data_IF_829337333774
#
_entry.id   IF_829337333774
#
_cell.length_a   1.000
_cell.length_b   1.000
_cell.length_c   1.000
_cell.angle_alpha   90.00
_cell.angle_beta   90.00
_cell.angle_gamma   90.00
#
_symmetry.space_group_name_H-M   'P 1'
#
loop_
_entity.id
_entity.type
_entity.pdbx_description
1 polymer ?
#
# COMPACT_ATOMS: atom_id res chain seq x y z
N UNK A 1 -6.81 -39.63 -1.31
CA UNK A 1 -5.70 -38.26 -0.59
C UNK A 1 -5.96 -37.01 -1.37
N UNK A 2 -6.87 -36.65 -1.46
CA UNK A 2 -7.09 -34.92 -2.02
C UNK A 2 -5.44 -34.52 -1.78
N UNK A 3 -5.65 -33.95 -2.79
CA UNK A 3 -4.15 -32.75 -2.46
C UNK A 3 -4.58 -31.82 -1.67
N UNK A 4 -4.15 -31.66 -0.88
CA UNK A 4 -4.81 -30.27 0.04
C UNK A 4 -3.59 -28.91 -0.68
N UNK A 5 -4.37 -28.04 -1.87
CA UNK A 5 -3.65 -27.75 -2.92
C UNK A 5 -3.39 -26.14 -1.70
N UNK A 6 -2.40 -25.98 -1.62
CA UNK A 6 -1.39 -24.77 -0.78
C UNK A 6 -2.31 -23.70 -1.25
N UNK A 7 -2.85 -22.59 -0.21
CA UNK A 7 -3.61 -21.26 -0.82
C UNK A 7 -2.13 -20.23 -0.59
N UNK A 8 -1.54 -19.39 -1.31
CA UNK A 8 -0.56 -18.47 -0.80
C UNK A 8 -0.94 -17.30 -1.26
N UNK A 9 -0.78 -16.30 -0.40
CA UNK A 9 -0.93 -14.71 -0.66
C UNK A 9 0.39 -14.00 -0.24
N UNK A 10 0.87 -13.36 -1.34
CA UNK A 10 1.64 -12.83 -1.70
C UNK A 10 0.91 -10.86 -1.91
N UNK A 11 1.42 -10.49 -0.54
CA UNK A 11 1.28 -8.80 -0.69
C UNK A 11 2.38 -8.38 -0.87
N UNK A 12 3.12 -7.38 -1.73
CA UNK A 12 3.99 -6.16 -2.31
C UNK A 12 3.48 -4.79 -2.13
N UNK A 13 4.57 -3.91 -1.74
CA UNK A 13 4.21 -2.89 -1.76
C UNK A 13 6.02 -2.20 -2.37
N UNK A 14 5.84 -1.94 -3.32
CA UNK A 14 7.29 -0.97 -4.02
C UNK A 14 6.50 0.34 -3.77
N UNK A 15 8.08 0.92 -3.65
CA UNK A 15 8.15 2.44 -2.85
C UNK A 15 9.27 2.88 -3.99
N UNK A 16 8.99 4.06 -4.45
CA UNK A 16 9.82 5.05 -5.34
C UNK A 16 10.43 6.14 -5.15
N UNK A 17 11.32 6.54 -4.61
CA UNK A 17 11.52 8.12 -4.32
C UNK A 17 11.66 8.58 -5.12
N UNK A 18 11.96 10.38 -5.18
CA UNK A 18 12.21 10.90 -5.74
C UNK A 18 13.29 11.09 -7.07
N UNK A 19 14.45 10.35 -6.21
CA UNK A 19 15.80 10.16 -7.14
C UNK A 19 15.65 8.97 -7.90
N UNK A 20 14.55 8.03 -7.91
CA UNK A 20 14.20 6.57 -8.90
C UNK A 20 14.75 5.57 -7.38
N UNK A 21 14.97 6.09 -6.50
CA UNK A 21 15.53 4.80 -5.74
C UNK A 21 14.59 3.75 -5.19
N UNK A 22 14.22 2.36 -5.45
CA UNK A 22 13.23 1.56 -5.02
C UNK A 22 13.16 0.77 -4.17
N UNK A 23 12.27 0.93 -3.32
CA UNK A 23 12.21 -0.76 -2.29
C UNK A 23 11.02 -1.34 -2.32
N UNK A 24 10.93 -2.55 -2.50
CA UNK A 24 10.15 -2.94 -1.93
C UNK A 24 9.94 -4.15 -0.72
N UNK A 25 8.43 -4.10 -0.12
CA UNK A 25 7.97 -4.52 1.22
C UNK A 25 6.81 -5.68 0.94
N UNK A 26 7.21 -6.57 2.23
CA UNK A 26 5.87 -7.17 2.14
C UNK A 26 4.99 -7.18 3.30
N UNK A 27 3.76 -7.41 3.06
CA UNK A 27 2.88 -6.88 3.91
C UNK A 27 2.26 -7.94 4.11
N UNK A 28 2.10 -8.08 5.59
CA UNK A 28 1.29 -9.28 6.34
C UNK A 28 -0.38 -9.21 5.57
N UNK A 29 -0.44 -7.75 5.78
CA UNK A 29 -2.22 -7.09 5.34
C UNK A 29 -2.38 -5.68 4.88
N UNK A 30 -2.99 -5.80 3.97
CA UNK A 30 -3.26 -4.62 2.81
C UNK A 30 -4.95 -4.26 2.93
N UNK A 31 -5.14 -2.78 3.41
CA UNK A 31 -6.63 -2.36 2.55
C UNK A 31 -6.52 -1.50 1.45
N UNK A 32 -7.44 -0.96 1.26
CA UNK A 32 -7.98 0.28 0.50
C UNK A 32 -9.15 0.69 0.19
N UNK A 33 -9.79 1.47 0.08
CA UNK A 33 -10.67 2.55 0.27
C UNK A 33 -10.68 3.90 -0.87
N UNK A 34 -11.67 3.59 -1.75
CA UNK A 34 -11.83 4.64 -2.67
C UNK A 34 -13.00 5.52 -2.12
N UNK A 35 -13.03 6.83 -1.70
CA UNK A 35 -13.70 7.98 -1.05
C UNK A 35 -14.25 8.76 -2.11
N UNK A 36 -15.31 9.34 -2.93
CA UNK A 36 -15.52 10.50 -3.07
C UNK A 36 -15.83 11.91 -2.67
N UNK A 37 -14.88 12.25 -2.64
CA UNK A 37 -15.77 13.77 -1.75
C UNK A 37 -16.91 14.30 -2.88
N UNK A 38 -17.90 13.96 -2.18
CA UNK A 38 -18.86 15.18 -2.56
C UNK A 38 -18.96 16.26 -2.32
N UNK A 39 -18.70 16.65 -3.43
CA UNK A 39 -19.03 18.57 -3.02
C UNK A 39 -20.15 18.98 -2.55
N UNK A 40 -20.48 19.99 -1.35
CA UNK A 40 -21.63 20.63 -1.10
C UNK A 40 -22.29 21.44 -2.38
N UNK A 41 -23.45 21.39 -2.69
CA UNK A 41 -23.99 21.83 -3.45
C UNK A 41 -23.94 22.90 -3.93
N UNK A 42 -22.98 23.44 -4.71
CA UNK A 42 -22.73 24.61 -6.14
C UNK A 42 -20.67 24.14 -5.24
N UNK A 43 -19.77 23.42 -5.03
CA UNK A 43 -18.82 22.84 -5.12
C UNK A 43 -17.81 22.36 -6.47
N UNK A 44 -17.06 22.42 -7.00
CA UNK A 44 -16.65 21.67 -8.26
C UNK A 44 -16.82 19.87 -7.35
N UNK A 45 -16.74 18.64 -9.21
CA UNK A 45 -16.99 17.58 -8.55
C UNK A 45 -15.85 16.96 -7.96
N UNK A 46 -15.97 16.77 -6.74
CA UNK A 46 -14.90 16.49 -5.74
C UNK A 46 -13.91 15.22 -6.05
N UNK A 47 -12.75 15.41 -5.49
CA UNK A 47 -11.54 14.67 -6.29
C UNK A 47 -12.18 13.44 -5.37
N UNK A 48 -11.87 12.39 -6.19
CA UNK A 48 -11.62 10.67 -5.92
C UNK A 48 -10.05 10.50 -4.65
N UNK A 49 -10.65 10.40 -3.49
CA UNK A 49 -9.35 10.06 -2.65
C UNK A 49 -9.13 8.17 -2.37
N UNK A 50 -8.23 8.42 -2.80
CA UNK A 50 -8.10 6.52 -2.50
C UNK A 50 -6.82 6.43 -0.97
N UNK A 51 -7.23 5.55 -0.59
CA UNK A 51 -6.30 5.60 0.76
C UNK A 51 -5.54 3.85 0.60
N UNK A 52 -4.54 4.16 1.54
CA UNK A 52 -4.16 2.67 1.58
C UNK A 52 -3.55 2.19 2.91
N UNK A 53 -3.73 1.60 3.49
CA UNK A 53 -3.42 0.93 4.88
C UNK A 53 -2.61 -0.42 5.09
N UNK A 54 -2.05 -0.59 5.86
CA UNK A 54 -1.16 -2.05 5.60
C UNK A 54 -0.08 -2.20 6.63
N UNK A 55 0.46 -3.38 6.90
CA UNK A 55 0.78 -3.95 7.65
C UNK A 55 2.40 -4.33 7.41
N UNK A 56 3.74 -3.87 7.34
CA UNK A 56 4.76 -3.97 6.69
C UNK A 56 5.28 -5.39 7.53
N UNK A 57 6.01 -6.31 7.29
CA UNK A 57 6.65 -7.38 7.91
C UNK A 57 8.11 -7.73 7.40
N UNK A 58 8.38 -6.22 7.87
CA UNK A 58 9.76 -5.59 8.35
C UNK A 58 10.76 -4.90 8.93
N UNK A 59 11.52 -4.69 9.32
CA UNK A 59 12.26 -3.99 10.40
C UNK A 59 12.15 -2.08 9.69
N UNK A 60 11.93 -1.48 11.27
CA UNK A 60 11.92 0.11 10.27
C UNK A 60 13.27 0.39 9.95
N UNK A 61 13.49 1.18 8.90
CA UNK A 61 14.62 1.01 7.96
C UNK A 61 14.44 2.48 7.61
N UNK A 62 15.18 3.04 7.18
CA UNK A 62 15.54 4.50 6.83
C UNK A 62 14.74 5.17 5.50
N UNK A 63 14.45 4.49 4.77
CA UNK A 63 13.78 4.09 3.82
C UNK A 63 12.08 4.52 3.67
N UNK A 64 11.49 4.00 4.49
CA UNK A 64 10.12 3.99 4.89
C UNK A 64 10.19 5.50 6.10
N UNK A 65 11.12 5.73 6.69
CA UNK A 65 11.23 6.72 7.62
C UNK A 65 11.01 8.34 6.80
N UNK A 66 11.74 8.13 5.41
CA UNK A 66 12.09 8.88 4.64
C UNK A 66 10.84 9.17 3.91
N UNK A 67 10.11 8.22 3.27
CA UNK A 67 8.82 8.19 2.77
C UNK A 67 7.99 9.13 3.76
N UNK A 68 7.87 8.39 5.21
CA UNK A 68 7.11 9.02 6.34
C UNK A 68 7.19 10.77 6.35
N UNK A 69 8.42 10.76 6.57
CA UNK A 69 9.38 12.40 6.42
C UNK A 69 9.20 13.22 5.54
N UNK A 70 8.83 12.57 3.99
CA UNK A 70 8.58 13.39 2.58
C UNK A 70 8.07 14.90 3.26
N UNK A 71 7.96 15.58 2.32
CA UNK A 71 7.75 16.93 2.39
C UNK A 71 7.08 17.56 1.00
N UNK A 72 7.44 16.56 -0.01
CA UNK A 72 6.69 16.56 -1.28
C UNK A 72 5.79 14.76 -1.64
N UNK A 73 5.24 14.89 -2.85
CA UNK A 73 4.32 13.75 -3.38
C UNK A 73 4.70 12.98 -3.60
N UNK A 74 6.04 13.58 -4.35
CA UNK A 74 6.39 12.56 -5.41
C UNK A 74 7.08 11.51 -5.23
N UNK A 75 6.91 10.56 -4.50
CA UNK A 75 6.73 9.42 -3.80
C UNK A 75 5.75 8.09 -4.89
N UNK A 76 6.12 7.28 -5.35
CA UNK A 76 5.30 6.42 -6.79
C UNK A 76 5.58 5.40 -6.15
N UNK A 77 4.56 4.35 -6.75
CA UNK A 77 4.91 2.81 -6.23
C UNK A 77 3.87 1.95 -7.06
N UNK A 78 4.15 0.99 -6.66
CA UNK A 78 3.09 -0.72 -6.96
C UNK A 78 2.37 -1.30 -5.99
N UNK A 79 1.17 -1.58 -5.57
CA UNK A 79 0.73 -2.66 -4.76
C UNK A 79 0.59 -3.81 -5.36
N UNK A 80 0.71 -5.19 -5.51
CA UNK A 80 0.54 -6.34 -6.19
C UNK A 80 0.45 -7.23 -5.14
N UNK A 81 -0.74 -7.74 -5.45
CA UNK A 81 -1.66 -8.47 -4.42
C UNK A 81 -2.23 -9.75 -5.01
N UNK A 82 -1.42 -10.75 -5.07
CA UNK A 82 -1.71 -12.04 -5.47
C UNK A 82 -2.03 -13.35 -4.30
N UNK A 83 -3.05 -13.91 -4.92
CA UNK A 83 -3.84 -14.80 -4.53
C UNK A 83 -4.24 -15.97 -5.25
N UNK A 84 -3.80 -17.16 -4.50
CA UNK A 84 -3.21 -18.73 -5.65
C UNK A 84 -4.23 -19.48 -4.60
N UNK A 85 -5.55 -19.73 -5.17
CA UNK A 85 -6.53 -20.74 -4.88
C UNK A 85 -6.94 -22.16 -5.78
N UNK A 86 -6.61 -23.28 -5.66
CA UNK A 86 -6.45 -24.51 -6.41
C UNK A 86 -6.15 -24.30 -7.79
N UNK A 87 -4.94 -23.62 -7.86
CA UNK A 87 -4.21 -23.13 -9.26
C UNK A 87 -4.30 -22.33 -10.28
N UNK A 88 -6.16 -22.01 -9.31
CA UNK A 88 -5.95 -20.10 -10.33
C UNK A 88 -4.86 -19.32 -9.41
N UNK A 89 -4.34 -18.36 -9.54
CA UNK A 89 -3.94 -17.42 -9.71
C UNK A 89 -4.88 -15.93 -9.63
N UNK A 90 -5.52 -14.74 -8.86
CA UNK A 90 -5.68 -13.68 -9.30
C UNK A 90 -4.81 -12.96 -9.00
N UNK A 91 -4.42 -11.93 -9.43
CA UNK A 91 -3.41 -10.78 -9.16
C UNK A 91 -4.36 -9.09 -9.10
N UNK A 92 -4.66 -8.78 -8.27
CA UNK A 92 -4.91 -6.95 -7.93
C UNK A 92 -3.63 -6.66 -8.00
N UNK A 93 -3.69 -5.03 -9.17
CA UNK A 93 -2.52 -4.24 -8.90
C UNK A 93 -2.95 -3.31 -8.68
N UNK A 94 -2.34 -1.84 -7.64
CA UNK A 94 -2.68 -0.56 -7.95
C UNK A 94 -0.73 0.24 -8.41
N UNK A 95 -1.23 0.56 -9.05
CA UNK A 95 -0.44 2.10 -9.37
C UNK A 95 -0.99 3.12 -8.70
N UNK A 96 0.56 3.93 -8.10
CA UNK A 96 0.13 5.43 -8.03
C UNK A 96 1.49 6.05 -8.65
N UNK A 97 1.00 7.36 -8.58
CA UNK A 97 2.49 8.56 -9.11
C UNK A 97 2.65 9.23 -7.98
N UNK A 98 2.04 9.26 -7.09
CA UNK A 98 2.14 10.27 -6.44
C UNK A 98 1.83 9.99 -4.42
N UNK A 99 2.43 9.86 -3.82
CA UNK A 99 1.76 9.37 -2.56
C UNK A 99 1.64 10.65 -1.11
N UNK A 100 0.94 10.91 -0.29
CA UNK A 100 0.81 11.33 0.75
C UNK A 100 0.92 10.46 1.91
N UNK A 101 2.13 10.41 2.81
CA UNK A 101 1.83 9.56 3.67
C UNK A 101 0.73 10.15 4.70
N UNK A 102 0.39 9.01 5.85
CA UNK A 102 -1.05 9.68 6.59
C UNK A 102 -0.21 9.27 7.64
N UNK A 103 -0.09 7.83 8.28
CA UNK A 103 0.15 7.69 9.24
C UNK A 103 1.60 6.49 9.64
N UNK A 104 2.20 6.61 10.32
CA UNK A 104 3.33 5.34 10.73
C UNK A 104 3.24 4.91 12.51
N UNK A 105 2.51 3.82 12.69
CA UNK A 105 2.47 3.06 14.10
C UNK A 105 3.34 1.69 13.74
N UNK A 106 4.63 1.83 14.81
CA UNK A 106 5.08 0.78 15.14
C UNK A 106 5.69 0.76 17.03
N UNK A 107 5.29 -0.67 17.16
CA UNK A 107 5.46 -0.64 18.52
C UNK A 107 6.38 -1.68 19.10
N UNK A 108 6.90 -1.59 20.21
CA UNK A 108 8.13 -2.32 20.74
C UNK A 108 7.22 -3.33 22.23
N UNK A 109 7.76 -4.39 21.93
CA UNK A 109 7.55 -4.84 23.31
C UNK A 109 9.01 -5.91 24.04
N UNK A 110 9.27 -5.93 24.87
CA UNK A 110 9.97 -6.88 25.70
C UNK A 110 10.14 -8.49 25.11
N UNK A 111 8.82 -8.76 24.71
CA UNK A 111 8.46 -10.21 24.95
C UNK A 111 8.43 -10.97 23.32
N UNK A 112 8.43 -10.00 22.53
CA UNK A 112 8.05 -10.39 20.85
C UNK A 112 8.72 -9.91 20.04
N UNK A 113 9.57 -10.16 19.11
CA UNK A 113 10.33 -10.29 18.01
C UNK A 113 9.52 -9.39 16.94
N UNK A 114 7.96 -8.98 17.23
CA UNK A 114 7.22 -9.08 15.47
C UNK A 114 7.61 -7.11 15.26
N UNK A 115 8.21 -7.26 14.38
CA UNK A 115 8.42 -5.86 13.82
C UNK A 115 7.53 -5.49 13.03
N UNK A 116 6.33 -5.76 12.93
CA UNK A 116 5.02 -5.37 12.35
C UNK A 116 4.80 -3.55 12.36
N UNK A 117 4.95 -2.92 10.93
CA UNK A 117 4.98 -1.57 11.21
C UNK A 117 3.66 -1.00 10.44
N UNK A 118 2.50 -0.58 11.18
CA UNK A 118 1.45 0.01 10.62
C UNK A 118 1.72 1.26 9.64
N UNK A 119 1.30 0.98 8.52
CA UNK A 119 1.26 2.59 7.86
C UNK A 119 0.24 2.66 7.06
N UNK A 120 -0.43 4.03 6.47
CA UNK A 120 -1.35 4.36 5.66
C UNK A 120 -1.02 5.73 4.76
N UNK A 121 -1.88 5.67 3.63
CA UNK A 121 -1.15 6.75 3.01
C UNK A 121 -2.40 7.36 1.80
N UNK A 122 -2.68 8.38 1.07
CA UNK A 122 -3.67 9.06 0.73
C UNK A 122 -2.17 8.20 -0.74
N UNK A 123 -3.56 7.84 -1.74
CA UNK A 123 -2.41 7.89 -3.00
C UNK A 123 -3.24 8.45 -4.30
N UNK A 124 -2.60 9.24 -5.13
CA UNK A 124 -2.69 10.29 -6.03
C UNK A 124 -2.69 9.50 -7.62
N UNK A 125 -2.79 10.02 -8.47
CA UNK A 125 -3.10 9.18 -10.06
C UNK A 125 -2.65 8.17 -10.07
N UNK A 126 -3.55 7.42 -9.30
CA UNK A 126 -3.76 5.74 -9.29
C UNK A 126 -4.45 5.54 -10.58
N UNK A 127 -4.08 4.09 -10.56
CA UNK A 127 -4.75 2.76 -11.65
C UNK A 127 -4.79 1.47 -11.12
N UNK A 128 -5.94 1.14 -10.79
CA UNK A 128 -6.18 -0.29 -10.22
C UNK A 128 -7.08 -1.27 -11.32
N UNK A 129 -6.04 -1.96 -11.73
CA UNK A 129 -6.02 -3.18 -12.65
C UNK A 129 -6.68 -2.12 -14.13
N UNK A 130 -5.69 -1.26 -14.38
CA UNK A 130 -5.89 -0.80 -15.85
C UNK A 130 -6.87 0.28 -15.56
N UNK A 131 -7.75 0.68 -14.44
CA UNK A 131 -8.68 1.79 -14.75
C UNK A 131 -8.08 2.65 -13.72
N UNK A 132 -7.86 4.00 -14.00
CA UNK A 132 -7.41 5.14 -13.52
C UNK A 132 -8.77 5.99 -12.91
N UNK A 133 -7.85 6.58 -11.74
CA UNK A 133 -8.88 7.51 -10.71
C UNK A 133 -7.99 8.76 -10.77
#
# INVERSE_FOLDING_TARGET
MENLKEKTNHVILKLQDKNGTEKAYKLDYVDYSISKNYPAINEEIGSTCINLSGVIKDEIDSFILEWAAQKDLDWKGELNVSFTDNGKTEIFIVNFKKSRFLGLSHGFSWDSINHNISVSAELMEVTINGVSF
#
